data_IF_623861940607
#
_entry.id   IF_623861940607
#
_cell.length_a   1.000
_cell.length_b   1.000
_cell.length_c   1.000
_cell.angle_alpha   90.00
_cell.angle_beta   90.00
_cell.angle_gamma   90.00
#
_symmetry.space_group_name_H-M   'P 1'
#
loop_
_entity.id
_entity.type
_entity.pdbx_description
1 polymer ?
#
# COMPACT_ATOMS: atom_id res chain seq x y z
N UNK A 1 -33.29 58.76 22.52
CA UNK A 1 -32.36 58.40 21.69
C UNK A 1 -32.89 57.14 22.09
N UNK A 2 -32.55 55.58 21.16
CA UNK A 2 -32.30 53.99 21.72
C UNK A 2 -30.87 54.04 20.76
N UNK A 3 -29.37 53.52 21.63
CA UNK A 3 -28.61 52.80 21.45
C UNK A 3 -27.50 52.70 22.35
N UNK A 4 -27.82 51.95 23.37
CA UNK A 4 -26.46 51.45 24.04
C UNK A 4 -25.89 50.84 25.08
N UNK A 5 -26.78 49.56 24.72
CA UNK A 5 -27.22 48.24 25.57
C UNK A 5 -26.84 46.96 24.86
N UNK A 6 -25.84 47.07 23.66
CA UNK A 6 -25.53 45.93 23.11
C UNK A 6 -23.62 45.66 22.79
N UNK A 7 -23.28 45.65 24.21
CA UNK A 7 -21.93 45.09 24.30
C UNK A 7 -21.47 45.03 25.38
N UNK A 8 -22.05 43.62 26.12
CA UNK A 8 -21.32 43.15 27.48
C UNK A 8 -21.87 41.61 27.44
N UNK A 9 -22.59 40.71 26.53
CA UNK A 9 -22.74 39.66 26.17
C UNK A 9 -22.48 38.67 25.33
N UNK A 10 -21.04 39.24 25.10
CA UNK A 10 -20.46 38.21 24.38
C UNK A 10 -19.12 37.71 24.98
N UNK A 11 -18.98 37.49 26.33
CA UNK A 11 -17.57 36.34 27.11
C UNK A 11 -18.25 35.27 27.49
N UNK A 12 -17.70 34.14 27.40
CA UNK A 12 -18.18 32.61 27.63
C UNK A 12 -19.02 31.98 26.85
N UNK A 13 -18.79 31.96 25.10
CA UNK A 13 -19.26 30.53 24.59
C UNK A 13 -17.44 30.93 23.52
N UNK A 14 -16.27 30.35 24.24
CA UNK A 14 -15.31 30.40 23.31
C UNK A 14 -14.50 28.73 24.16
N UNK A 15 -14.76 27.53 24.08
CA UNK A 15 -14.45 26.77 24.87
C UNK A 15 -15.42 25.92 23.92
N UNK A 16 -14.80 24.63 23.86
CA UNK A 16 -15.47 22.99 22.91
C UNK A 16 -16.18 23.45 21.96
N UNK A 17 -14.98 23.63 20.37
CA UNK A 17 -15.18 23.27 19.14
C UNK A 17 -14.02 23.44 18.65
N UNK A 18 -12.91 22.41 19.44
CA UNK A 18 -11.98 22.16 19.02
C UNK A 18 -11.11 20.55 18.88
N UNK A 19 -12.06 19.97 19.82
CA UNK A 19 -11.70 18.27 20.13
C UNK A 19 -12.88 17.80 19.97
N UNK A 20 -12.65 17.58 18.60
CA UNK A 20 -13.35 16.23 17.67
C UNK A 20 -12.18 15.47 17.67
N UNK A 21 -12.61 14.65 18.78
CA UNK A 21 -11.14 13.43 18.25
C UNK A 21 -11.99 12.57 17.13
N UNK A 22 -10.74 12.58 16.39
CA UNK A 22 -10.58 11.10 15.43
C UNK A 22 -10.13 9.99 16.43
N UNK A 23 -11.04 10.11 17.61
CA UNK A 23 -10.63 8.44 17.79
C UNK A 23 -11.65 7.12 17.75
N UNK A 24 -11.19 6.86 17.04
CA UNK A 24 -11.63 5.61 16.06
C UNK A 24 -11.77 4.22 17.46
N UNK A 25 -13.20 5.02 17.80
CA UNK A 25 -13.52 3.92 19.05
C UNK A 25 -14.36 2.58 18.24
N UNK A 26 -12.68 1.77 18.72
CA UNK A 26 -13.32 -0.01 17.75
C UNK A 26 -14.03 -0.20 19.46
N UNK A 27 -15.56 -0.09 19.59
CA UNK A 27 -16.35 -0.71 20.95
C UNK A 27 -17.09 -1.31 20.08
N UNK A 28 -17.37 -2.59 19.65
CA UNK A 28 -17.94 -3.40 19.71
C UNK A 28 -17.54 -5.15 19.49
N UNK A 29 -17.91 -5.85 20.59
CA UNK A 29 -17.04 -6.82 20.98
C UNK A 29 -17.99 -7.78 19.77
N UNK A 30 -17.96 -7.47 18.35
CA UNK A 30 -18.61 -8.78 17.18
C UNK A 30 -17.08 -9.76 16.99
N UNK A 31 -17.52 -11.00 16.98
CA UNK A 31 -16.65 -11.65 16.40
C UNK A 31 -16.15 -11.71 15.13
N UNK A 32 -15.08 -10.49 14.91
CA UNK A 32 -14.41 -10.22 13.94
C UNK A 32 -13.53 -11.40 13.71
N UNK A 33 -13.64 -12.03 12.80
CA UNK A 33 -12.12 -13.13 11.97
C UNK A 33 -11.63 -12.09 11.70
N UNK A 34 -9.96 -12.08 11.97
CA UNK A 34 -8.85 -11.36 11.44
C UNK A 34 -8.70 -11.58 9.84
N UNK A 35 -8.81 -12.61 9.34
CA UNK A 35 -9.62 -12.98 7.62
C UNK A 35 -10.73 -12.95 7.70
N UNK A 36 -11.30 -11.64 7.88
CA UNK A 36 -12.80 -11.05 7.49
C UNK A 36 -12.91 -11.56 5.61
N UNK A 37 -13.93 -11.83 5.24
CA UNK A 37 -14.13 -11.93 3.97
C UNK A 37 -13.48 -10.81 3.35
N UNK A 38 -12.56 -11.00 2.52
CA UNK A 38 -11.85 -9.96 1.99
C UNK A 38 -12.56 -8.71 1.28
N UNK A 39 -12.12 -7.71 1.43
CA UNK A 39 -12.41 -6.20 1.31
C UNK A 39 -12.34 -6.51 -0.20
N UNK A 40 -11.67 -7.32 -1.31
CA UNK A 40 -11.10 -7.51 -2.43
C UNK A 40 -11.95 -8.30 -3.13
N UNK A 41 -13.43 -8.19 -3.38
CA UNK A 41 -14.09 -8.70 -4.14
C UNK A 41 -13.33 -8.96 -5.75
N UNK A 42 -12.39 -9.70 -6.59
CA UNK A 42 -12.15 -9.88 -7.77
C UNK A 42 -12.71 -11.19 -8.23
N UNK A 43 -13.49 -11.47 -9.38
CA UNK A 43 -14.10 -12.41 -10.09
C UNK A 43 -12.58 -13.08 -10.61
N UNK A 44 -11.70 -12.64 -10.47
CA UNK A 44 -10.28 -13.24 -10.87
C UNK A 44 -9.84 -14.51 -9.84
N UNK A 45 -10.40 -14.51 -8.28
CA UNK A 45 -10.10 -15.12 -7.48
C UNK A 45 -11.33 -16.44 -7.21
N UNK A 46 -10.47 -17.57 -7.62
CA UNK A 46 -11.32 -18.71 -6.97
C UNK A 46 -11.02 -19.02 -5.69
N UNK A 47 -9.86 -18.65 -5.15
CA UNK A 47 -9.74 -18.82 -3.22
C UNK A 47 -8.82 -17.53 -3.16
N UNK A 48 -9.55 -17.08 -2.02
CA UNK A 48 -8.23 -15.75 -1.49
C UNK A 48 -7.70 -16.36 -0.31
N UNK A 49 -6.26 -16.23 -0.53
CA UNK A 49 -5.44 -16.89 0.21
C UNK A 49 -5.15 -15.81 1.67
N UNK A 50 -5.07 -14.68 1.25
CA UNK A 50 -4.64 -14.01 2.32
C UNK A 50 -4.62 -12.25 1.88
N UNK A 51 -5.15 -11.61 2.79
CA UNK A 51 -5.51 -9.48 2.82
C UNK A 51 -5.14 -9.04 4.25
N UNK A 52 -3.91 -8.59 3.67
CA UNK A 52 -3.51 -7.35 4.92
C UNK A 52 -3.73 -6.11 4.58
N UNK A 53 -4.14 -5.10 5.69
CA UNK A 53 -4.82 -4.15 5.49
C UNK A 53 -4.05 -2.88 6.47
N UNK A 54 -2.84 -2.38 5.41
CA UNK A 54 -2.08 -1.16 6.81
C UNK A 54 -2.20 0.38 6.37
N UNK A 55 -2.55 1.14 7.16
CA UNK A 55 -2.66 2.39 7.06
C UNK A 55 -1.35 2.85 7.62
N UNK A 56 -0.44 3.32 6.12
CA UNK A 56 0.75 3.87 6.30
C UNK A 56 1.05 4.88 6.87
N UNK A 57 0.41 5.95 6.40
CA UNK A 57 -0.37 7.53 7.73
C UNK A 57 -1.74 7.37 7.07
N UNK A 58 -2.31 8.75 8.18
CA UNK A 58 -3.53 9.14 7.56
C UNK A 58 -3.65 9.45 5.91
N UNK A 59 -5.02 9.08 5.74
CA UNK A 59 -5.29 9.17 4.26
C UNK A 59 -4.63 8.20 3.21
N UNK A 60 -3.48 7.60 3.54
CA UNK A 60 -2.86 6.74 2.48
C UNK A 60 -3.14 4.90 2.75
N UNK A 61 -3.89 4.20 2.49
CA UNK A 61 -4.08 2.66 3.28
C UNK A 61 -3.11 1.93 1.61
N UNK A 62 -2.34 0.94 2.63
CA UNK A 62 -1.66 -0.19 1.61
C UNK A 62 -2.59 -1.55 1.59
N UNK A 63 -2.70 -2.09 0.74
CA UNK A 63 -2.81 -3.47 0.77
C UNK A 63 -2.47 -4.49 0.74
N UNK A 64 -1.77 -5.65 1.09
CA UNK A 64 -0.88 -6.69 0.55
C UNK A 64 -2.07 -8.03 0.51
N UNK A 65 -1.92 -8.61 -0.33
CA UNK A 65 -2.81 -9.53 -0.56
C UNK A 65 -2.71 -10.90 -2.13
N UNK A 66 -2.91 -11.69 -1.65
CA UNK A 66 -2.79 -12.95 -2.16
C UNK A 66 -4.12 -13.76 -2.41
N UNK A 67 -4.21 -14.87 -3.75
CA UNK A 67 -5.38 -15.63 -4.16
C UNK A 67 -4.70 -17.01 -4.81
N UNK A 68 -5.48 -17.63 -5.23
CA UNK A 68 -5.34 -18.17 -6.44
C UNK A 68 -6.38 -17.84 -7.33
N UNK A 69 -6.06 -18.11 -8.59
CA UNK A 69 -6.96 -17.93 -10.02
C UNK A 69 -7.46 -19.20 -10.31
N UNK A 70 -8.41 -19.48 -11.42
CA UNK A 70 -9.46 -20.39 -11.48
C UNK A 70 -8.87 -21.69 -12.01
N UNK A 71 -7.27 -20.88 -12.66
CA UNK A 71 -6.08 -22.20 -13.51
C UNK A 71 -5.33 -22.77 -11.85
N UNK A 72 -5.75 -22.18 -11.13
CA UNK A 72 -4.61 -22.89 -9.61
C UNK A 72 -3.49 -22.13 -9.26
N UNK A 73 -3.17 -21.36 -10.56
CA UNK A 73 -1.61 -20.13 -10.04
C UNK A 73 -2.15 -19.61 -8.64
N UNK A 74 -1.42 -19.11 -7.78
CA UNK A 74 -0.84 -17.95 -6.92
C UNK A 74 -0.70 -16.66 -7.85
N UNK A 75 -1.52 -15.91 -7.05
CA UNK A 75 -0.54 -14.29 -7.63
C UNK A 75 -0.79 -13.77 -5.73
N UNK A 76 0.29 -12.41 -6.25
CA UNK A 76 0.52 -12.05 -5.10
C UNK A 76 0.48 -10.59 -5.50
N UNK A 77 -0.27 -9.71 -5.06
CA UNK A 77 -0.73 -8.29 -5.23
C UNK A 77 -0.60 -7.11 -4.08
N UNK A 78 -0.62 -6.07 -4.49
CA UNK A 78 0.04 -4.98 -3.63
C UNK A 78 -1.00 -3.72 -4.15
N UNK A 79 -1.46 -2.87 -3.48
CA UNK A 79 -2.14 -1.96 -3.51
C UNK A 79 -2.05 -0.54 -2.38
N UNK A 80 -2.11 0.60 -3.25
CA UNK A 80 -1.87 1.75 -2.43
C UNK A 80 -3.42 2.52 -3.06
N UNK A 81 -4.24 3.07 -1.90
CA UNK A 81 -4.97 3.80 -1.94
C UNK A 81 -5.38 5.09 -1.31
N UNK A 82 -5.75 6.26 -1.93
CA UNK A 82 -5.51 7.20 -1.54
C UNK A 82 -6.54 8.39 -1.98
N UNK A 83 -7.12 9.39 -1.11
CA UNK A 83 -8.06 10.79 -1.67
C UNK A 83 -7.63 11.63 -2.14
N UNK A 84 -7.02 12.09 -3.48
CA UNK A 84 -6.00 13.27 -3.36
C UNK A 84 -6.37 14.76 -3.21
N UNK A 85 -8.31 14.76 -2.79
CA UNK A 85 -8.90 15.66 -2.11
C UNK A 85 -8.56 15.70 -0.62
N UNK A 86 -7.91 14.60 -0.01
CA UNK A 86 -7.86 14.90 1.45
C UNK A 86 -6.51 15.18 1.83
N UNK A 87 -6.16 16.26 3.06
CA UNK A 87 -5.47 17.57 3.03
C UNK A 87 -3.92 16.41 3.24
N UNK A 88 -3.89 15.07 3.62
CA UNK A 88 -2.74 14.72 4.28
C UNK A 88 -1.69 14.00 4.08
N UNK A 89 -2.33 13.92 2.29
CA UNK A 89 -1.57 12.70 1.13
C UNK A 89 -1.25 13.77 0.15
N UNK A 90 -0.59 14.01 -0.87
CA UNK A 90 -0.11 14.26 -2.20
C UNK A 90 0.43 12.98 -2.90
N UNK A 91 0.20 13.34 -4.26
CA UNK A 91 1.00 12.67 -5.41
C UNK A 91 1.93 13.36 -5.86
N UNK A 92 3.18 12.79 -6.26
CA UNK A 92 4.44 13.64 -7.01
C UNK A 92 5.09 12.68 -7.95
N UNK A 93 5.77 13.54 -9.19
CA UNK A 93 6.52 12.50 -9.46
C UNK A 93 7.82 12.53 -9.08
N UNK A 94 8.26 11.61 -9.24
CA UNK A 94 9.60 11.35 -8.95
C UNK A 94 10.61 10.84 -10.17
N UNK A 95 11.80 11.73 -10.32
CA UNK A 95 12.83 11.71 -11.24
C UNK A 95 13.95 10.87 -10.56
N UNK A 96 15.15 10.81 -11.15
CA UNK A 96 16.80 10.91 -11.30
C UNK A 96 17.25 12.04 -10.45
N UNK A 97 17.61 12.17 -9.01
CA UNK A 97 17.76 13.01 -8.18
C UNK A 97 16.84 14.14 -7.78
N UNK A 98 15.91 13.77 -7.93
CA UNK A 98 14.63 14.96 -8.23
C UNK A 98 14.46 16.24 -9.17
N UNK A 99 15.44 15.87 -9.85
CA UNK A 99 15.66 16.99 -10.76
C UNK A 99 14.68 16.71 -12.38
N UNK A 100 14.99 17.90 -12.97
CA UNK A 100 13.89 18.38 -14.34
C UNK A 100 14.91 17.40 -15.57
N UNK A 101 15.72 16.60 -15.60
CA UNK A 101 16.84 15.89 -16.47
C UNK A 101 15.80 14.61 -16.59
N UNK A 102 15.96 13.88 -18.03
CA UNK A 102 15.59 12.29 -17.98
C UNK A 102 17.15 11.88 -17.91
N UNK A 103 16.78 10.58 -16.97
CA UNK A 103 17.67 9.74 -16.69
C UNK A 103 17.28 8.47 -16.21
N UNK A 104 17.79 7.56 -15.53
CA UNK A 104 17.83 6.27 -15.10
C UNK A 104 18.14 6.07 -13.41
N UNK A 105 16.96 5.75 -12.51
CA UNK A 105 17.24 5.70 -11.00
C UNK A 105 16.31 4.36 -10.54
N UNK A 106 16.33 3.66 -9.56
CA UNK A 106 15.68 2.92 -8.90
C UNK A 106 14.82 3.09 -8.08
N UNK A 107 13.30 3.09 -8.39
CA UNK A 107 12.24 3.79 -7.23
C UNK A 107 12.72 4.69 -5.75
N UNK A 108 13.19 3.68 -5.63
CA UNK A 108 13.95 3.98 -3.95
C UNK A 108 15.07 4.74 -4.12
N UNK A 109 16.41 5.17 -5.14
CA UNK A 109 16.73 5.89 -5.49
C UNK A 109 16.00 7.55 -5.95
N UNK A 110 14.98 7.65 -6.67
CA UNK A 110 14.42 8.86 -6.92
C UNK A 110 13.44 8.77 -5.63
N UNK A 111 12.80 7.88 -4.80
CA UNK A 111 12.23 8.54 -3.26
C UNK A 111 13.09 9.24 -2.62
N UNK A 112 14.42 8.13 -2.30
CA UNK A 112 15.47 9.04 -0.78
C UNK A 112 16.26 10.54 -1.87
N UNK A 113 16.28 10.80 -3.33
CA UNK A 113 16.39 12.14 -3.62
C UNK A 113 15.38 12.75 -2.98
N UNK A 114 13.98 12.24 -3.05
CA UNK A 114 12.90 13.50 -3.10
C UNK A 114 12.88 13.79 -1.00
N UNK A 115 13.07 12.97 -0.84
CA UNK A 115 13.50 13.01 0.74
C UNK A 115 14.94 13.67 0.96
N UNK A 116 15.88 13.37 0.27
CA UNK A 116 16.97 14.53 0.46
C UNK A 116 16.75 15.75 -0.09
N UNK A 117 15.99 16.10 -0.70
CA UNK A 117 15.10 17.32 -0.94
C UNK A 117 14.02 18.03 -0.08
N UNK A 118 14.02 17.21 0.77
CA UNK A 118 12.73 17.78 2.34
C UNK A 118 11.53 17.11 1.90
N UNK A 119 11.20 16.20 1.25
CA UNK A 119 9.81 15.38 0.88
C UNK A 119 9.77 14.38 1.78
N UNK A 120 8.56 14.64 2.53
CA UNK A 120 8.19 13.12 3.58
C UNK A 120 7.49 12.35 2.64
N UNK A 121 8.40 11.67 1.57
CA UNK A 121 8.07 10.73 0.73
C UNK A 121 7.69 9.09 1.46
N UNK A 122 6.00 8.41 1.98
CA UNK A 122 5.85 7.27 2.36
C UNK A 122 5.48 6.28 1.78
N UNK A 123 5.40 6.12 0.63
CA UNK A 123 5.06 5.00 -0.65
C UNK A 123 5.65 5.40 -1.97
N UNK A 124 6.07 4.92 -2.54
CA UNK A 124 6.38 4.79 -4.49
C UNK A 124 6.21 3.58 -5.42
N UNK A 125 5.91 3.73 -6.37
CA UNK A 125 5.63 2.67 -7.59
C UNK A 125 5.88 3.32 -8.79
N UNK A 126 6.26 2.25 -9.44
CA UNK A 126 7.14 3.08 -10.99
C UNK A 126 6.23 3.62 -11.49
N UNK A 127 6.94 4.44 -12.92
CA UNK A 127 5.86 5.27 -13.87
C UNK A 127 5.86 4.43 -15.20
N UNK A 128 5.80 5.21 -15.89
CA UNK A 128 5.46 5.42 -17.43
C UNK A 128 6.60 4.08 -17.70
N UNK A 129 6.06 3.75 -18.95
CA UNK A 129 7.37 3.23 -19.88
C UNK A 129 8.54 4.09 -20.93
N UNK A 130 9.76 3.08 -20.93
CA UNK A 130 10.65 4.47 -21.15
C UNK A 130 11.71 3.61 -21.93
N UNK A 131 12.83 4.11 -22.92
CA UNK A 131 13.57 3.94 -23.09
C UNK A 131 15.05 3.01 -23.21
N UNK A 132 15.19 1.91 -22.18
CA UNK A 132 15.64 1.24 -21.09
C UNK A 132 17.25 2.10 -21.27
N UNK A 133 18.13 2.09 -22.61
CA UNK A 133 18.95 2.66 -22.48
C UNK A 133 19.40 3.95 -22.24
N UNK A 134 18.15 4.48 -22.57
CA UNK A 134 18.37 6.55 -22.13
C UNK A 134 17.89 7.01 -21.21
N UNK A 135 17.02 6.03 -20.65
CA UNK A 135 15.78 6.78 -19.55
C UNK A 135 14.54 7.82 -20.65
N UNK A 136 14.47 7.52 -21.53
CA UNK A 136 13.69 8.46 -22.44
C UNK A 136 11.87 7.82 -22.00
N UNK A 137 10.99 8.79 -21.68
CA UNK A 137 9.99 8.29 -21.14
C UNK A 137 8.90 8.44 -22.84
N UNK A 138 8.14 7.28 -22.92
CA UNK A 138 7.26 7.21 -23.98
C UNK A 138 5.79 8.01 -24.01
N UNK A 139 5.36 8.83 -22.90
CA UNK A 139 4.76 9.35 -22.74
C UNK A 139 5.24 10.92 -22.34
N UNK A 140 4.51 11.69 -21.79
CA UNK A 140 4.49 12.97 -20.96
C UNK A 140 4.86 13.10 -19.51
N UNK A 141 6.37 13.47 -19.05
CA UNK A 141 6.52 14.24 -17.32
C UNK A 141 5.89 15.32 -17.32
N UNK A 142 4.98 15.90 -16.56
CA UNK A 142 4.90 16.83 -15.92
C UNK A 142 4.90 16.63 -14.50
N UNK A 143 6.11 17.65 -14.02
CA UNK A 143 6.70 17.57 -12.40
C UNK A 143 6.27 18.84 -11.49
N UNK A 144 5.82 18.69 -11.00
CA UNK A 144 5.72 20.29 -9.85
C UNK A 144 5.10 21.49 -10.76
N UNK A 145 4.51 20.59 -11.80
CA UNK A 145 3.53 21.96 -12.51
C UNK A 145 4.30 22.31 -13.38
N UNK A 146 5.52 21.64 -14.11
CA UNK A 146 6.71 22.14 -15.24
C UNK A 146 6.46 20.45 -16.02
N UNK A 147 6.13 21.06 -17.24
CA UNK A 147 6.60 20.18 -18.53
C UNK A 147 8.23 19.66 -18.65
N UNK A 148 8.73 18.80 -17.89
CA UNK A 148 10.22 18.34 -18.55
C UNK A 148 9.98 17.31 -19.49
N UNK A 149 9.33 16.48 -19.98
CA UNK A 149 9.05 15.39 -20.99
C UNK A 149 7.42 15.81 -21.52
N UNK A 150 7.63 16.28 -23.44
CA UNK A 150 7.14 16.06 -24.17
C UNK A 150 6.33 14.64 -25.20
N UNK A 151 4.76 14.86 -25.85
CA UNK A 151 5.00 13.27 -26.12
C UNK A 151 5.80 13.27 -27.21
N UNK A 152 6.37 12.75 -27.36
CA UNK A 152 7.38 12.35 -28.49
C UNK A 152 6.54 12.55 -30.17
N UNK A 153 7.25 12.78 -31.22
CA UNK A 153 6.19 13.08 -32.94
C UNK A 153 6.03 11.55 -32.75
N UNK A 154 6.57 10.38 -32.40
CA UNK A 154 6.34 9.07 -33.30
C UNK A 154 5.73 8.59 -31.98
N UNK A 155 4.69 8.93 -30.94
CA UNK A 155 3.96 8.69 -29.82
C UNK A 155 3.43 9.32 -29.84
N UNK A 156 2.00 10.03 -30.69
CA UNK A 156 1.04 10.97 -30.05
C UNK A 156 0.05 10.49 -29.65
N UNK A 157 -0.10 8.88 -29.79
CA UNK A 157 -1.33 8.26 -29.44
C UNK A 157 -1.44 8.22 -27.92
N UNK A 158 -0.12 8.17 -27.07
CA UNK A 158 0.21 7.92 -25.61
C UNK A 158 -0.88 8.55 -24.88
N UNK A 159 -1.24 7.96 -23.86
CA UNK A 159 -2.27 8.32 -22.50
C UNK A 159 -1.50 8.47 -21.73
N UNK A 160 -2.22 9.90 -21.01
CA UNK A 160 -1.59 9.88 -19.10
C UNK A 160 -2.39 9.96 -18.23
N UNK A 161 -1.71 9.80 -17.29
CA UNK A 161 -2.61 9.93 -15.98
C UNK A 161 -2.04 11.50 -14.97
N UNK A 162 -2.68 11.55 -14.15
CA UNK A 162 -1.92 13.33 -13.96
C UNK A 162 -3.02 13.83 -12.54
N UNK A 163 -2.53 15.02 -11.76
CA UNK A 163 -3.41 15.01 -10.57
C UNK A 163 -3.27 16.72 -11.01
N UNK A 164 -4.32 17.34 -11.15
CA UNK A 164 -4.34 18.92 -11.28
C UNK A 164 -4.31 19.54 -9.96
N UNK A 165 -3.53 21.09 -10.36
CA UNK A 165 -3.21 22.41 -9.15
C UNK A 165 -4.70 22.32 -7.77
N UNK A 166 -5.46 21.80 -8.04
CA UNK A 166 -6.36 21.70 -7.49
C UNK A 166 -7.00 20.35 -6.55
N UNK A 167 -5.85 19.50 -6.74
CA UNK A 167 -5.92 18.14 -6.40
C UNK A 167 -6.68 17.22 -7.13
N UNK A 168 -7.88 17.42 -8.02
CA UNK A 168 -8.23 16.81 -9.11
C UNK A 168 -7.43 15.52 -9.84
N UNK A 169 -8.33 14.12 -10.18
CA UNK A 169 -7.43 13.74 -10.74
C UNK A 169 -7.90 13.32 -12.76
N UNK A 170 -6.65 14.07 -13.05
CA UNK A 170 -6.68 14.15 -14.86
C UNK A 170 -6.02 12.78 -15.22
N UNK A 171 -7.06 12.42 -16.68
CA UNK A 171 -6.50 11.56 -17.53
C UNK A 171 -6.90 11.60 -18.91
N UNK A 172 -6.39 10.60 -20.00
CA UNK A 172 -7.22 10.70 -21.26
C UNK A 172 -5.60 10.86 -21.97
N UNK A 173 -5.80 11.22 -23.62
CA UNK A 173 -5.40 11.49 -24.31
C UNK A 173 -4.32 12.91 -24.14
N UNK A 174 -3.43 13.23 -25.90
CA UNK A 174 -2.98 14.07 -26.31
C UNK A 174 -4.27 15.50 -26.45
N UNK A 175 -5.21 15.03 -26.23
CA UNK A 175 -6.38 16.79 -26.94
C UNK A 175 -6.57 17.49 -25.31
N UNK A 176 -7.27 16.01 -24.40
CA UNK A 176 -7.44 16.25 -22.84
C UNK A 176 -5.71 17.24 -22.66
N UNK A 177 -5.00 16.47 -22.62
CA UNK A 177 -3.19 17.49 -22.19
C UNK A 177 -3.40 18.21 -22.25
N UNK A 178 -2.72 18.71 -23.77
CA UNK A 178 -2.90 19.94 -24.51
C UNK A 178 -3.38 21.29 -23.72
N UNK A 179 -5.06 20.42 -23.67
CA UNK A 179 -6.13 21.65 -23.06
C UNK A 179 -6.14 21.96 -21.85
N UNK A 180 -5.81 21.45 -20.68
CA UNK A 180 -5.62 20.90 -19.85
C UNK A 180 -4.15 21.90 -19.19
N UNK A 181 -3.21 21.25 -19.78
CA UNK A 181 -1.73 21.57 -19.55
C UNK A 181 -1.37 22.42 -18.23
N UNK A 182 -1.79 23.60 -18.76
CA UNK A 182 -1.73 24.79 -17.63
C UNK A 182 -2.27 24.36 -15.71
N UNK A 183 -2.97 23.53 -15.88
CA UNK A 183 -3.70 23.51 -14.56
C UNK A 183 -3.05 22.01 -13.87
N UNK A 184 -2.26 20.94 -14.57
CA UNK A 184 -2.12 19.50 -14.31
C UNK A 184 -1.01 20.07 -13.54
N UNK A 185 -0.96 19.79 -12.63
CA UNK A 185 0.36 19.52 -11.21
C UNK A 185 1.46 18.52 -11.44
N UNK A 186 1.10 18.00 -11.77
CA UNK A 186 2.03 16.48 -11.51
C UNK A 186 1.50 15.14 -13.25
N UNK A 187 1.88 14.69 -14.22
CA UNK A 187 1.21 13.92 -14.64
C UNK A 187 2.43 12.72 -15.27
N UNK A 188 2.68 11.72 -15.90
CA UNK A 188 3.44 10.54 -16.37
C UNK A 188 2.20 9.71 -17.40
N UNK A 189 3.18 9.78 -18.05
CA UNK A 189 2.57 8.51 -19.25
C UNK A 189 2.27 7.46 -18.90
N UNK A 190 1.05 6.76 -19.66
CA UNK A 190 0.17 5.43 -19.42
C UNK A 190 0.29 4.66 -20.96
N UNK A 191 0.24 3.94 -20.78
CA UNK A 191 0.77 2.99 -22.10
C UNK A 191 -0.62 2.64 -22.86
N UNK A 192 -1.27 2.16 -22.17
CA UNK A 192 -3.23 1.64 -22.72
C UNK A 192 -3.99 1.97 -21.49
N UNK A 193 -5.31 2.63 -21.71
CA UNK A 193 -6.39 2.35 -20.84
C UNK A 193 -6.97 0.92 -20.63
N UNK A 194 -7.21 0.60 -19.45
CA UNK A 194 -7.99 -1.18 -19.25
C UNK A 194 -9.08 -0.97 -19.11
N UNK A 195 -9.45 0.39 -18.33
CA UNK A 195 -11.19 0.68 -17.76
C UNK A 195 -11.40 1.65 -17.90
N UNK A 196 -12.34 2.21 -19.05
CA UNK A 196 -13.41 3.80 -19.00
C UNK A 196 -14.45 3.12 -18.93
N UNK A 197 -15.33 4.14 -18.35
CA UNK A 197 -16.65 4.56 -18.12
C UNK A 197 -17.15 3.41 -17.43
N UNK A 198 -16.58 2.34 -16.23
CA UNK A 198 -16.61 1.07 -15.50
C UNK A 198 -16.32 -0.21 -16.19
N UNK A 199 -16.21 0.10 -17.50
CA UNK A 199 -16.23 -0.93 -18.55
C UNK A 199 -14.48 -1.34 -19.00
N UNK A 200 -14.22 -2.73 -19.29
CA UNK A 200 -12.67 -3.06 -19.86
C UNK A 200 -13.01 -2.37 -21.34
N UNK A 201 -11.72 -1.79 -21.74
CA UNK A 201 -11.50 -1.18 -22.99
C UNK A 201 -10.18 -1.56 -23.67
N UNK A 202 -9.56 -2.62 -22.80
CA UNK A 202 -8.01 -3.10 -22.82
C UNK A 202 -7.71 -3.46 -24.36
N UNK A 203 -7.12 -2.87 -25.02
CA UNK A 203 -7.26 -3.56 -26.61
C UNK A 203 -6.09 -4.80 -27.07
N UNK A 204 -5.58 -5.40 -25.92
CA UNK A 204 -4.26 -6.28 -25.97
C UNK A 204 -5.09 -7.53 -25.01
N UNK A 205 -5.33 -8.33 -26.03
CA UNK A 205 -6.44 -10.06 -25.44
C UNK A 205 -5.34 -10.67 -25.60
N UNK A 206 -3.90 -10.57 -25.44
CA UNK A 206 -3.03 -12.00 -25.69
C UNK A 206 -2.99 -12.36 -24.12
N UNK A 207 -3.17 -13.48 -24.20
CA UNK A 207 -2.43 -14.16 -22.68
C UNK A 207 -0.89 -14.28 -22.26
N UNK A 208 -0.24 -13.31 -22.89
CA UNK A 208 1.19 -13.10 -22.14
C UNK A 208 1.16 -12.39 -20.42
N UNK A 209 1.67 -13.13 -20.01
CA UNK A 209 1.64 -12.69 -18.61
C UNK A 209 2.91 -11.79 -17.89
N UNK A 210 2.82 -11.29 -17.15
CA UNK A 210 3.77 -10.60 -16.48
C UNK A 210 3.55 -9.90 -15.11
N UNK A 211 4.61 -9.58 -14.38
CA UNK A 211 3.95 -8.57 -12.98
C UNK A 211 3.36 -7.44 -13.78
N UNK A 212 2.42 -6.59 -13.26
CA UNK A 212 1.63 -5.86 -13.95
C UNK A 212 1.73 -4.70 -12.63
N UNK A 213 1.34 -2.97 -13.31
CA UNK A 213 0.49 -2.21 -12.56
C UNK A 213 -0.03 -1.21 -13.26
N UNK A 214 -1.19 -1.08 -12.47
CA UNK A 214 -1.77 -0.04 -13.02
C UNK A 214 -1.99 0.92 -12.01
N UNK A 215 -2.42 2.24 -12.66
CA UNK A 215 -3.63 3.25 -11.52
C UNK A 215 -5.25 2.96 -12.25
N UNK A 216 -5.83 3.79 -11.00
CA UNK A 216 -7.16 3.56 -10.84
C UNK A 216 -7.79 5.00 -10.55
N UNK A 217 -8.89 5.27 -10.97
CA UNK A 217 -9.73 6.28 -10.58
C UNK A 217 -11.15 5.98 -10.05
N UNK A 218 -12.16 5.86 -8.80
CA UNK A 218 -13.24 5.78 -8.73
C UNK A 218 -14.05 7.43 -8.91
N UNK A 219 -15.28 6.89 -8.62
CA UNK A 219 -16.25 7.70 -9.24
C UNK A 219 -16.77 8.70 -7.98
N UNK A 220 -15.95 8.64 -6.98
CA UNK A 220 -15.44 9.42 -5.58
C UNK A 220 -14.19 10.49 -5.81
N UNK A 221 -13.74 10.22 -6.87
CA UNK A 221 -12.33 10.38 -6.99
C UNK A 221 -11.05 10.31 -6.42
N UNK A 222 -11.55 9.01 -5.47
CA UNK A 222 -10.38 8.00 -5.05
C UNK A 222 -9.50 7.74 -6.26
N UNK A 223 -8.14 7.62 -5.75
CA UNK A 223 -6.75 7.20 -6.60
C UNK A 223 -6.33 6.06 -6.04
N UNK A 224 -6.04 5.10 -6.65
CA UNK A 224 -5.70 3.74 -6.22
C UNK A 224 -4.23 3.12 -7.09
N UNK A 225 -3.37 2.57 -6.95
CA UNK A 225 -2.58 1.82 -7.87
C UNK A 225 -2.61 0.15 -7.17
N UNK A 226 -2.61 -0.60 -8.17
CA UNK A 226 -2.48 -1.98 -8.06
C UNK A 226 -1.44 -2.52 -8.85
N UNK A 227 -0.65 -3.04 -8.16
CA UNK A 227 0.62 -3.84 -8.43
C UNK A 227 0.22 -5.75 -8.41
N UNK A 228 0.56 -6.11 -9.28
CA UNK A 228 0.67 -7.88 -9.08
C UNK A 228 2.23 -8.37 -9.43
N UNK A 229 3.07 -9.17 -8.26
CA UNK A 229 4.13 -10.09 -9.06
C UNK A 229 3.70 -11.05 -9.77
N UNK A 230 5.02 -11.20 -10.73
CA UNK A 230 5.09 -12.33 -11.51
C UNK A 230 6.07 -13.00 -12.50
N UNK A 231 6.22 -13.95 -12.70
CA UNK A 231 7.46 -15.09 -13.26
C UNK A 231 8.10 -15.25 -11.92
N UNK A 232 7.31 -15.19 -11.02
CA UNK A 232 7.97 -16.06 -9.91
C UNK A 232 7.12 -17.03 -9.54
N UNK A 233 7.07 -18.46 -10.13
CA UNK A 233 6.36 -19.10 -9.86
C UNK A 233 6.99 -20.50 -8.70
N UNK A 234 6.39 -21.08 -7.55
CA UNK A 234 5.17 -20.73 -7.29
C UNK A 234 4.15 -19.79 -6.35
N UNK A 235 5.40 -18.77 -6.29
CA UNK A 235 4.49 -17.84 -5.32
C UNK A 235 4.04 -16.61 -6.18
N UNK A 236 4.29 -15.93 -7.21
CA UNK A 236 3.31 -15.23 -7.90
C UNK A 236 3.65 -15.04 -9.73
N UNK A 237 2.42 -15.69 -10.19
CA UNK A 237 2.57 -16.18 -11.46
C UNK A 237 2.45 -15.07 -12.49
N UNK A 238 1.48 -14.28 -12.35
CA UNK A 238 1.45 -12.97 -12.79
C UNK A 238 0.02 -12.58 -13.88
N UNK A 239 -0.11 -11.67 -14.38
CA UNK A 239 -0.95 -11.25 -14.74
C UNK A 239 -0.87 -11.15 -16.60
N UNK A 240 -1.83 -11.19 -17.19
CA UNK A 240 -2.19 -10.71 -18.46
C UNK A 240 -3.02 -9.53 -18.40
N UNK A 241 -2.69 -8.61 -19.49
CA UNK A 241 -3.62 -7.17 -19.59
C UNK A 241 -5.21 -6.66 -19.31
N UNK A 242 -5.97 -8.33 -19.70
CA UNK A 242 -7.05 -8.75 -19.55
C UNK A 242 -7.21 -9.22 -17.90
N UNK A 243 -6.99 -9.60 -17.57
CA UNK A 243 -6.90 -9.81 -15.66
C UNK A 243 -6.52 -8.57 -15.05
N UNK A 244 -5.35 -7.88 -15.27
CA UNK A 244 -5.37 -6.63 -14.71
C UNK A 244 -6.39 -5.67 -14.34
N UNK A 245 -6.90 -5.43 -16.23
CA UNK A 245 -8.17 -4.64 -16.36
C UNK A 245 -9.25 -4.87 -15.18
N UNK A 246 -9.63 -6.56 -15.20
CA UNK A 246 -10.58 -7.24 -14.66
C UNK A 246 -10.71 -6.28 -13.08
N UNK A 247 -9.33 -6.55 -12.69
CA UNK A 247 -9.36 -6.30 -10.95
C UNK A 247 -9.63 -5.03 -10.96
N UNK A 248 -9.05 -4.40 -11.70
CA UNK A 248 -8.91 -2.75 -11.44
C UNK A 248 -10.27 -2.39 -11.53
N UNK A 249 -11.54 -2.40 -12.85
CA UNK A 249 -12.70 -2.80 -12.41
C UNK A 249 -13.73 -3.10 -11.31
N UNK A 250 -13.53 -4.40 -11.27
CA UNK A 250 -13.44 -5.02 -9.65
C UNK A 250 -13.43 -4.42 -8.73
N UNK A 251 -12.69 -3.28 -8.21
CA UNK A 251 -11.98 -2.27 -7.04
C UNK A 251 -12.45 -1.22 -7.69
N UNK A 252 -13.28 -0.97 -7.99
CA UNK A 252 -13.97 0.26 -8.57
C UNK A 252 -13.79 1.23 -9.60
N UNK A 253 -13.06 1.08 -10.50
CA UNK A 253 -12.46 1.77 -11.31
C UNK A 253 -13.63 2.02 -12.07
N UNK A 254 -14.15 3.87 -12.28
CA UNK A 254 -14.51 3.86 -13.53
C UNK A 254 -13.72 4.25 -14.94
N UNK A 255 -12.28 4.85 -14.53
CA UNK A 255 -11.13 4.79 -15.18
C UNK A 255 -10.16 3.88 -14.63
N UNK A 256 -8.98 3.53 -15.74
CA UNK A 256 -7.70 2.42 -15.32
C UNK A 256 -6.78 2.70 -16.33
N UNK A 257 -5.60 2.68 -16.20
CA UNK A 257 -4.29 2.88 -17.13
C UNK A 257 -3.19 2.20 -17.02
N UNK A 258 -3.02 1.42 -17.37
CA UNK A 258 -1.63 0.30 -17.70
C UNK A 258 -0.24 1.49 -17.45
N UNK A 259 0.39 1.11 -16.32
CA UNK A 259 1.84 1.72 -15.67
C UNK A 259 2.91 0.58 -16.70
N UNK A 260 4.11 1.05 -16.66
CA UNK A 260 5.10 -0.26 -16.91
C UNK A 260 5.35 -1.49 -15.92
N UNK A 261 5.39 -2.29 -16.29
CA UNK A 261 5.22 -3.34 -15.89
C UNK A 261 6.69 -4.67 -15.76
N UNK A 262 6.44 -6.10 -15.54
CA UNK A 262 8.05 -6.59 -16.04
C UNK A 262 9.00 -6.44 -14.69
N UNK A 263 10.39 -6.62 -14.98
CA UNK A 263 11.22 -6.04 -14.04
C UNK A 263 11.08 -4.24 -13.73
N UNK A 264 10.22 -3.50 -13.72
CA UNK A 264 9.99 -2.15 -13.81
C UNK A 264 9.04 -2.20 -12.70
N UNK A 265 8.52 -3.10 -12.48
CA UNK A 265 7.10 -2.92 -11.36
C UNK A 265 7.89 -3.35 -10.10
N UNK A 266 7.70 -2.05 -9.26
CA UNK A 266 8.21 -2.16 -7.91
C UNK A 266 6.90 -1.06 -7.46
N UNK A 267 7.09 -2.15 -5.92
CA UNK A 267 5.85 -1.49 -4.93
C UNK A 267 6.79 -1.08 -3.58
N UNK A 268 7.33 -0.20 -3.10
CA UNK A 268 8.41 0.76 -2.29
C UNK A 268 7.25 1.37 -0.87
N UNK A 269 7.07 0.96 0.59
CA UNK A 269 6.47 1.47 1.07
C UNK A 269 7.47 1.35 2.54
N UNK A 270 7.36 2.85 3.51
CA UNK A 270 7.25 2.42 4.48
C UNK A 270 6.78 2.02 5.59
N UNK A 271 7.01 1.45 6.53
CA UNK A 271 6.49 0.31 7.23
C UNK A 271 6.34 1.23 8.68
N UNK A 272 4.88 1.29 9.20
CA UNK A 272 4.74 2.41 10.17
C UNK A 272 5.80 2.27 11.03
N UNK A 273 5.87 3.30 11.48
CA UNK A 273 7.19 3.26 13.09
C UNK A 273 8.95 3.29 12.21
N UNK A 274 8.98 3.07 10.99
CA UNK A 274 9.79 3.18 10.63
C UNK A 274 10.58 4.55 9.73
N UNK A 275 11.76 4.70 9.93
CA UNK A 275 12.65 5.66 8.79
C UNK A 275 12.61 5.55 7.20
N UNK A 276 12.77 4.42 7.30
CA UNK A 276 13.49 3.85 5.87
C UNK A 276 12.50 3.15 5.33
N UNK A 277 12.10 3.29 3.85
CA UNK A 277 11.08 2.62 2.85
C UNK A 277 11.78 1.04 2.54
N UNK A 278 11.06 0.11 2.43
CA UNK A 278 11.28 -1.34 2.14
C UNK A 278 10.65 -1.50 0.66
N UNK A 279 11.25 -2.03 -0.02
CA UNK A 279 10.46 -2.85 -1.32
C UNK A 279 9.63 -3.96 -1.17
N UNK A 280 8.33 -3.73 -1.11
CA UNK A 280 7.61 -5.13 -0.58
C UNK A 280 6.93 -6.16 -1.40
N UNK A 281 7.33 -6.00 -2.69
CA UNK A 281 7.14 -6.99 -3.74
C UNK A 281 8.43 -7.88 -3.86
N UNK A 282 8.52 -8.74 -4.89
CA UNK A 282 9.86 -9.46 -5.24
C UNK A 282 10.20 -9.17 -7.07
N UNK A 283 10.89 -8.27 -7.31
CA UNK A 283 11.22 -7.80 -8.42
C UNK A 283 11.13 -8.70 -9.10
N UNK A 284 11.02 -9.22 -10.77
CA UNK A 284 11.55 -10.02 -11.62
C UNK A 284 12.79 -10.59 -12.23
N UNK A 285 13.47 -9.28 -11.93
CA UNK A 285 14.68 -9.27 -12.38
C UNK A 285 15.78 -9.74 -11.43
N UNK A 286 15.01 -10.20 -10.52
CA UNK A 286 15.69 -10.75 -9.09
C UNK A 286 16.59 -9.41 -8.35
N UNK A 287 16.73 -8.22 -9.09
CA UNK A 287 16.38 -6.85 -7.95
C UNK A 287 15.88 -6.01 -9.08
N UNK A 288 15.70 -4.79 -8.11
CA UNK A 288 15.66 -3.70 -8.44
C UNK A 288 15.65 -3.00 -10.08
N UNK A 289 15.01 -2.93 -10.32
CA UNK A 289 15.50 -2.15 -12.02
C UNK A 289 15.26 -0.82 -11.49
N UNK A 290 16.30 -0.01 -12.43
CA UNK A 290 15.91 1.51 -13.00
C UNK A 290 15.78 1.75 -14.18
N UNK A 291 14.52 2.88 -13.58
CA UNK A 291 13.40 3.21 -14.56
C UNK A 291 13.98 4.74 -14.43
N UNK A 292 12.63 5.24 -15.64
CA UNK A 292 12.71 6.66 -16.01
C UNK A 292 12.26 7.88 -14.99
N UNK A 293 11.31 7.30 -14.17
CA UNK A 293 10.37 7.62 -13.63
C UNK A 293 9.34 7.02 -12.61
N UNK A 294 8.72 7.98 -11.29
CA UNK A 294 8.29 7.08 -10.27
C UNK A 294 7.10 7.89 -10.15
N UNK A 295 5.56 7.21 -9.39
CA UNK A 295 4.48 8.13 -8.33
C UNK A 295 5.67 8.06 -6.89
N UNK A 296 5.56 8.80 -6.49
CA UNK A 296 5.76 9.29 -4.66
C UNK A 296 4.72 10.01 -3.99
N UNK A 297 4.39 8.82 -3.41
CA UNK A 297 3.36 9.86 -2.22
C UNK A 297 4.15 10.36 -1.18
N UNK A 298 3.44 11.24 -1.39
CA UNK A 298 3.76 12.45 -0.31
C UNK A 298 3.24 12.44 0.86
N UNK A 299 3.39 12.43 2.31
CA UNK A 299 2.66 12.89 3.60
C UNK A 299 2.95 14.04 3.49
N UNK A 300 1.85 15.06 3.95
CA UNK A 300 1.42 16.42 4.52
C UNK A 300 1.51 16.61 5.66
N UNK A 301 0.70 15.73 6.49
CA UNK A 301 0.97 15.53 7.91
C UNK A 301 2.30 15.55 8.93
N UNK A 302 2.44 17.17 9.55
CA UNK A 302 3.28 17.32 10.30
C UNK A 302 4.12 16.18 11.52
N UNK A 303 5.20 15.41 11.42
CA UNK A 303 5.56 14.74 12.87
C UNK A 303 5.57 15.61 13.96
N UNK A 304 4.81 14.93 15.39
CA UNK A 304 4.87 15.81 16.70
C UNK A 304 5.31 14.99 17.33
N UNK A 305 5.91 14.02 17.20
CA UNK A 305 6.83 12.66 17.64
C UNK A 305 5.95 12.44 19.07
N UNK A 306 4.95 12.71 19.39
CA UNK A 306 4.20 12.55 20.18
C UNK A 306 3.01 10.94 20.41
N UNK A 307 3.89 10.33 21.38
CA UNK A 307 2.78 8.66 20.82
C UNK A 307 1.34 8.95 21.01
N UNK A 308 0.69 8.22 19.84
CA UNK A 308 -0.60 8.11 19.53
C UNK A 308 -1.33 7.22 19.12
N UNK A 309 -0.31 5.97 18.58
CA UNK A 309 -0.42 4.51 18.46
C UNK A 309 0.86 3.76 18.27
N UNK A 310 0.62 2.34 18.04
CA UNK A 310 1.13 1.32 18.09
C UNK A 310 1.03 0.18 16.61
N UNK A 311 2.08 0.33 16.28
CA UNK A 311 2.51 -0.43 15.17
C UNK A 311 3.37 -2.04 15.39
N UNK A 312 2.34 -2.84 15.78
CA UNK A 312 2.77 -4.39 16.42
C UNK A 312 3.36 -5.38 14.96
N UNK A 313 4.17 -6.05 15.55
CA UNK A 313 5.07 -7.15 14.61
C UNK A 313 4.95 -8.44 15.15
N UNK A 314 5.64 -9.63 14.92
CA UNK A 314 4.91 -9.85 13.39
C UNK A 314 3.28 -9.94 13.12
N UNK A 315 3.10 -9.35 11.96
CA UNK A 315 1.29 -9.66 11.51
C UNK A 315 0.97 -10.05 10.66
N UNK A 316 0.04 -10.82 11.12
CA UNK A 316 -0.97 -11.82 10.32
C UNK A 316 -0.17 -12.72 9.95
N UNK A 317 0.37 -13.86 10.77
CA UNK A 317 1.14 -14.59 10.33
C UNK A 317 0.49 -15.97 10.85
N UNK A 318 0.51 -17.18 10.20
CA UNK A 318 -0.12 -18.46 10.69
C UNK A 318 1.46 -19.08 11.49
N UNK A 319 0.67 -19.98 12.54
CA UNK A 319 1.60 -20.72 13.42
C UNK A 319 1.33 -21.88 13.62
N UNK A 320 2.34 -23.19 14.07
CA UNK A 320 1.45 -24.51 14.64
C UNK A 320 0.77 -24.20 15.98
N UNK A 321 0.12 -25.16 16.16
CA UNK A 321 -0.36 -25.17 17.85
C UNK A 321 0.95 -25.59 18.34
N UNK A 322 0.73 -24.96 19.87
CA UNK A 322 2.02 -24.47 20.70
C UNK A 322 3.03 -23.91 20.36
N UNK A 323 3.55 -23.24 19.51
CA UNK A 323 4.08 -22.17 18.80
C UNK A 323 4.43 -21.21 20.10
N UNK A 324 5.86 -20.54 20.12
CA UNK A 324 5.60 -19.31 21.23
C UNK A 324 6.40 -18.02 19.85
N UNK A 325 5.84 -16.97 19.68
CA UNK A 325 6.24 -15.61 19.54
C UNK A 325 6.40 -14.68 19.85
N UNK A 326 7.17 -14.28 19.58
CA UNK A 326 7.80 -12.82 20.52
C UNK A 326 7.47 -11.72 19.71
N UNK A 327 6.26 -10.93 19.81
CA UNK A 327 5.63 -9.72 19.88
C UNK A 327 6.31 -8.63 20.09
N UNK A 328 6.42 -7.74 19.13
CA UNK A 328 7.26 -6.15 18.87
C UNK A 328 5.88 -5.33 18.66
N UNK A 329 6.49 -3.81 19.40
CA UNK A 329 5.84 -2.67 18.88
C UNK A 329 6.50 -1.49 18.71
N UNK A 330 5.87 -0.57 17.32
CA UNK A 330 6.90 0.49 17.32
C UNK A 330 5.42 1.94 17.60
N UNK A 331 6.58 2.29 18.03
CA UNK A 331 5.27 3.99 18.58
C UNK A 331 5.26 4.61 17.46
N UNK A 332 4.27 4.95 17.24
CA UNK A 332 3.52 6.20 16.03
C UNK A 332 3.26 7.22 16.56
N UNK A 333 3.48 8.44 16.26
CA UNK A 333 2.68 9.82 16.52
C UNK A 333 1.64 9.95 15.30
N UNK A 334 1.05 11.05 15.70
CA UNK A 334 -0.20 11.18 14.72
C UNK A 334 -0.29 11.13 13.27
N UNK A 335 1.16 11.46 12.76
CA UNK A 335 1.59 11.50 11.36
C UNK A 335 1.65 10.23 10.62
N UNK A 336 1.85 9.03 11.65
CA UNK A 336 2.06 7.75 11.48
C UNK A 336 3.84 7.54 11.32
N UNK A 337 4.63 8.86 12.18
CA UNK A 337 5.95 8.57 12.01
C UNK A 337 6.33 7.75 13.19
N UNK A 338 7.49 7.93 13.47
CA UNK A 338 8.29 7.13 14.63
C UNK A 338 8.01 7.80 15.91
N UNK A 339 7.51 7.63 17.00
CA UNK A 339 7.26 7.77 18.09
C UNK A 339 7.75 6.97 19.51
N UNK A 340 8.46 7.69 20.15
CA UNK A 340 9.02 6.68 21.38
C UNK A 340 7.66 5.95 22.26
N UNK A 341 7.72 5.03 22.53
CA UNK A 341 6.65 4.15 23.34
C UNK A 341 6.83 4.85 24.80
N UNK A 342 5.38 4.80 25.65
CA UNK A 342 5.33 5.50 26.89
C UNK A 342 6.36 4.44 27.79
N UNK A 343 7.37 4.86 28.94
CA UNK A 343 7.66 3.96 29.53
C UNK A 343 6.87 3.40 30.85
N UNK A 344 5.90 3.97 30.42
CA UNK A 344 4.71 3.06 31.88
C UNK A 344 3.21 2.96 31.60
N UNK A 345 2.56 2.35 31.69
CA UNK A 345 1.02 1.71 31.46
C UNK A 345 0.67 1.15 29.97
N UNK A 346 1.89 0.80 29.40
CA UNK A 346 1.17 -0.21 28.33
C UNK A 346 1.11 -1.57 29.38
N UNK A 347 0.59 -2.62 28.43
CA UNK A 347 -0.23 -3.94 29.02
C UNK A 347 -0.16 -4.48 26.73
N UNK A 348 0.33 -5.85 27.10
CA UNK A 348 -0.34 -6.79 26.51
C UNK A 348 -1.96 -7.33 26.72
N UNK A 349 -2.35 -7.68 25.46
CA UNK A 349 -3.75 -8.47 26.06
C UNK A 349 -3.74 -9.34 24.56
N UNK A 350 -4.78 -10.79 24.31
CA UNK A 350 -5.23 -10.96 24.02
C UNK A 350 -6.92 -11.20 23.71
N UNK A 351 -7.43 -10.80 22.27
CA UNK A 351 -8.93 -10.71 22.21
C UNK A 351 -9.78 -12.21 22.58
N UNK A 352 -8.66 -13.27 22.85
CA UNK A 352 -9.20 -14.41 23.11
C UNK A 352 -8.07 -15.07 23.62
N UNK A 353 -8.07 -15.61 25.37
CA UNK A 353 -7.48 -16.02 26.20
C UNK A 353 -7.35 -17.67 25.84
N UNK A 354 -8.82 -18.34 25.09
CA UNK A 354 -8.61 -19.28 24.63
C UNK A 354 -7.64 -19.99 24.01
N UNK A 355 -7.17 -19.11 23.25
CA UNK A 355 -5.84 -19.91 22.14
C UNK A 355 -4.56 -19.85 23.14
N UNK A 356 -4.54 -18.85 24.00
CA UNK A 356 -2.68 -19.04 24.23
C UNK A 356 -2.93 -17.60 25.32
N UNK A 357 -1.65 -17.56 25.81
CA UNK A 357 -1.35 -16.28 27.02
C UNK A 357 -0.12 -15.32 26.26
N UNK A 358 -0.13 -14.04 26.61
CA UNK A 358 0.85 -13.30 26.26
C UNK A 358 1.22 -12.54 27.68
N UNK A 359 2.69 -12.58 27.71
CA UNK A 359 3.24 -11.83 29.14
C UNK A 359 3.84 -10.14 28.93
N UNK A 360 3.90 -9.51 29.60
CA UNK A 360 4.57 -8.36 29.73
C UNK A 360 5.47 -8.04 28.42
N UNK A 361 6.17 -8.98 28.41
CA UNK A 361 7.22 -8.56 27.67
C UNK A 361 6.97 -8.81 25.88
N UNK A 362 5.81 -9.07 25.48
CA UNK A 362 4.94 -9.77 24.54
C UNK A 362 5.46 -10.89 23.69
N UNK A 363 5.76 -11.35 24.70
CA UNK A 363 5.90 -13.31 24.66
C UNK A 363 4.60 -13.73 24.25
N UNK A 364 4.03 -14.12 23.06
CA UNK A 364 2.75 -14.86 22.93
C UNK A 364 2.86 -16.62 23.19
N UNK A 365 2.49 -17.60 23.69
CA UNK A 365 2.70 -18.98 24.06
C UNK A 365 0.86 -19.39 23.42
N UNK A 366 1.03 -20.18 22.90
CA UNK A 366 -0.20 -21.04 22.32
C UNK A 366 -0.50 -21.91 22.96
N UNK A 367 -1.63 -22.36 23.52
CA UNK A 367 -1.83 -23.23 23.88
C UNK A 367 -2.65 -24.45 23.61
N UNK A 368 -2.28 -25.02 22.10
CA UNK A 368 -2.54 -25.80 21.06
C UNK A 368 -4.08 -25.72 20.62
N UNK A 369 -4.34 -24.89 20.69
CA UNK A 369 -6.07 -24.64 20.15
C UNK A 369 -6.03 -24.06 19.13
N UNK A 370 -6.57 -24.07 18.10
CA UNK A 370 -6.34 -23.87 16.78
C UNK A 370 -7.70 -22.49 16.15
N UNK A 371 -7.10 -21.44 15.53
CA UNK A 371 -8.43 -20.02 15.78
C UNK A 371 -7.52 -19.03 15.32
N UNK A 372 -7.57 -17.56 15.24
CA UNK A 372 -7.07 -16.71 14.89
C UNK A 372 -7.44 -15.71 16.34
N UNK A 373 -6.50 -15.08 16.95
CA UNK A 373 -6.50 -14.06 17.85
C UNK A 373 -5.95 -12.89 17.35
N UNK A 374 -6.30 -12.02 18.38
CA UNK A 374 -5.62 -10.62 17.67
C UNK A 374 -4.61 -10.40 19.49
N UNK A 375 -3.58 -10.11 19.01
CA UNK A 375 -2.77 -9.15 19.71
C UNK A 375 -2.57 -8.12 20.08
N UNK A 376 -3.28 -7.59 21.32
CA UNK A 376 -3.37 -6.06 21.41
C UNK A 376 -2.31 -5.41 22.32
N UNK A 377 -1.89 -4.21 21.84
CA UNK A 377 -1.14 -3.56 22.74
C UNK A 377 -1.86 -2.56 23.46
N UNK A 378 -2.02 -2.07 24.91
CA UNK A 378 -3.19 -1.41 25.67
C UNK A 378 -2.02 -0.03 26.29
N UNK A 379 -2.64 0.84 26.17
CA UNK A 379 -1.97 2.52 26.97
C UNK A 379 -2.80 2.63 27.71
N UNK A 380 -2.93 2.30 29.30
CA UNK A 380 -4.15 2.94 29.77
C UNK A 380 -5.18 2.85 29.75
N UNK A 381 -5.41 1.07 29.46
CA UNK A 381 -6.55 0.41 29.09
C UNK A 381 -7.01 0.81 27.45
N UNK A 382 -6.30 1.28 26.65
CA UNK A 382 -6.89 1.71 25.78
C UNK A 382 -6.08 0.96 24.65
N UNK A 383 -6.76 0.30 23.89
CA UNK A 383 -5.85 -0.31 22.62
C UNK A 383 -5.03 0.56 21.96
N UNK A 384 -4.20 0.79 21.81
CA UNK A 384 -3.32 1.46 21.19
C UNK A 384 -2.52 0.68 19.48
N UNK A 385 -2.73 -0.40 19.91
CA UNK A 385 -2.15 -0.97 18.39
C UNK A 385 -2.47 -2.79 18.35
N UNK A 386 -2.56 -2.96 17.47
CA UNK A 386 -3.51 -4.30 17.32
C UNK A 386 -3.29 -5.18 15.94
N UNK A 387 -2.73 -6.38 16.33
CA UNK A 387 -2.47 -7.55 15.14
C UNK A 387 -3.07 -8.38 15.39
N UNK A 388 -3.53 -9.25 14.37
CA UNK A 388 -3.92 -10.43 14.37
C UNK A 388 -2.55 -11.65 14.21
N UNK A 389 -2.55 -12.92 14.84
CA UNK A 389 -2.35 -13.93 14.32
C UNK A 389 -2.84 -15.67 14.28
N UNK A 390 -2.91 -16.56 13.40
CA UNK A 390 -3.04 -17.74 13.35
C UNK A 390 -3.01 -18.55 13.68
N UNK A 391 -3.51 -19.29 14.88
CA UNK A 391 -2.77 -21.14 15.36
C UNK A 391 -3.62 -21.66 13.98
N UNK A 392 -3.11 -22.58 12.93
CA UNK A 392 -3.38 -24.00 12.06
C UNK A 392 -2.36 -25.08 12.25
N UNK A 393 -3.07 -26.13 12.13
CA UNK A 393 -2.81 -27.27 11.40
C UNK A 393 -3.08 -27.10 9.90
N UNK A 394 -1.75 -27.34 9.44
CA UNK A 394 -0.97 -27.32 8.38
C UNK A 394 -2.44 -28.14 7.17
N UNK A 395 -2.83 -28.10 6.08
CA UNK A 395 -3.42 -28.65 5.64
C UNK A 395 -2.97 -29.03 4.11
N UNK A 396 -1.53 -28.51 4.00
CA UNK A 396 -1.06 -29.15 2.62
C UNK A 396 0.48 -28.57 2.59
N UNK A 397 1.25 -29.44 2.04
CA UNK A 397 2.88 -29.51 2.36
C UNK A 397 3.42 -28.94 0.97
N UNK A 398 3.90 -27.79 0.77
CA UNK A 398 4.76 -27.59 -0.37
C UNK A 398 6.10 -27.59 -0.58
N UNK A 399 6.62 -28.43 -1.41
CA UNK A 399 8.04 -28.59 -1.47
C UNK A 399 8.79 -27.26 -1.85
N UNK A 400 9.92 -26.88 -1.23
CA UNK A 400 10.65 -25.22 -1.14
C UNK A 400 11.46 -25.72 -2.42
N UNK A 401 10.96 -24.93 -3.48
CA UNK A 401 11.73 -24.08 -4.76
C UNK A 401 12.40 -23.49 -4.25
N UNK A 402 13.82 -23.75 -4.76
CA UNK A 402 15.16 -22.75 -4.17
C UNK A 402 14.87 -21.40 -4.21
N UNK A 403 14.53 -20.77 -2.99
CA UNK A 403 14.72 -19.29 -2.76
C UNK A 403 14.81 -19.36 -0.92
N UNK A 404 16.30 -18.75 -0.63
CA UNK A 404 16.86 -17.36 -1.13
C UNK A 404 18.14 -17.38 -0.08
N UNK A 405 19.26 -16.39 -0.25
CA UNK A 405 20.40 -16.75 -0.29
C UNK A 405 20.92 -16.06 1.67
N UNK A 406 19.98 -16.12 2.80
CA UNK A 406 20.33 -15.37 4.02
C UNK A 406 19.66 -16.51 4.74
N UNK A 407 19.52 -17.89 4.56
CA UNK A 407 18.72 -19.10 6.08
C UNK A 407 19.15 -20.10 5.54
N UNK A 408 19.99 -21.21 5.24
CA UNK A 408 19.69 -22.38 4.67
C UNK A 408 19.13 -23.23 6.21
N UNK A 409 17.35 -23.51 5.67
CA UNK A 409 16.50 -24.47 6.20
C UNK A 409 15.95 -25.32 5.51
N UNK A 410 15.78 -26.74 5.33
CA UNK A 410 15.70 -27.16 4.26
C UNK A 410 13.92 -27.39 3.96
N UNK A 411 13.75 -27.53 2.41
CA UNK A 411 12.83 -28.69 1.60
C UNK A 411 11.48 -28.74 1.96
N UNK A 412 10.73 -28.02 3.01
CA UNK A 412 9.76 -27.95 2.70
C UNK A 412 8.67 -26.73 3.85
N UNK A 413 7.64 -26.07 2.56
CA UNK A 413 7.07 -25.37 3.67
C UNK A 413 5.13 -25.70 3.72
N UNK A 414 5.21 -25.71 5.06
CA UNK A 414 3.79 -26.01 5.25
C UNK A 414 2.87 -24.98 5.41
N UNK A 415 1.61 -25.10 4.62
CA UNK A 415 0.79 -24.10 4.57
C UNK A 415 -0.73 -24.43 5.07
N UNK A 416 -1.62 -23.64 5.83
CA UNK A 416 -3.19 -23.79 5.71
C UNK A 416 -3.83 -22.92 5.34
N UNK A 417 -5.04 -23.47 4.06
CA UNK A 417 -5.81 -22.80 3.24
C UNK A 417 -4.46 -22.06 2.38
N UNK A 418 -3.58 -22.31 1.87
CA UNK A 418 -2.69 -21.68 1.07
C UNK A 418 -1.74 -20.45 1.81
N UNK A 419 -2.35 -20.17 2.89
CA UNK A 419 -0.83 -19.26 3.82
C UNK A 419 -0.02 -20.21 4.26
N UNK A 420 1.18 -19.90 4.70
CA UNK A 420 2.49 -20.30 4.88
C UNK A 420 2.23 -20.22 6.28
N UNK A 421 2.45 -21.37 7.02
CA UNK A 421 2.44 -21.77 8.50
C UNK A 421 3.59 -21.62 9.14
N UNK A 422 4.20 -21.00 10.01
CA UNK A 422 5.71 -20.93 10.38
C UNK A 422 6.04 -21.88 11.67
N UNK A 423 7.01 -22.96 11.04
CA UNK A 423 7.18 -23.88 11.51
C UNK A 423 8.39 -23.19 12.86
N UNK A 424 7.63 -22.78 13.44
CA UNK A 424 8.95 -22.39 15.00
C UNK A 424 8.31 -23.50 15.99
N UNK A 425 9.09 -24.72 16.24
CA UNK A 425 9.11 -25.03 17.31
C UNK A 425 9.98 -24.98 18.20
N UNK A 426 9.34 -25.42 19.83
CA UNK A 426 10.10 -24.72 20.87
C UNK A 426 11.74 -25.20 21.00
N UNK A 427 12.71 -24.66 20.96
CA UNK A 427 14.04 -25.43 21.54
C UNK A 427 14.58 -25.43 22.98
#
# INVERSE_FOLDING_TARGET
>A
MKKETWCKMKKTIFCAAAACLAAVQITAAVPVKALGAPDISTSMAASVVNEVKTTIVPGLTQKEFSYKSSDGNRQACFALEFKPSELDISLAVGTPNDGGKIGLATVKEQANAAISNGKRVVAAVNGDMYNMRTGDPWGVVVKDGKEIHKYAPIRTWWKFFGIKKDGTPIYGDRQTYETNKGQIQQALGIHSILVENGKIVNPDKSDTRAPRLAVGVREDQSVFFVMNDGRKDPYSHGMTLEQIAQMMKDMGAVWAGNLDGGGSATFLTRTPGDTSMTIKNHPSDGRERRVANSWLFLSNAKPDGNFAAAYITPYDKSYLPRSVVQMSAKGLDRSGAPAKLPESGLSWALSDESLGTIDQTGLFTSNGNVGQVQVQLLYNGSVVGSTYIEIAEPDDFVKASTFTPSSPAEGLTATYQGREVILTMRR
#
